data_IF_187343341170
#
_entry.id   IF_187343341170
#
_cell.length_a   1.000
_cell.length_b   1.000
_cell.length_c   1.000
_cell.angle_alpha   90.00
_cell.angle_beta   90.00
_cell.angle_gamma   90.00
#
_symmetry.space_group_name_H-M   'P 1'
#
loop_
_entity.id
_entity.type
_entity.pdbx_description
1 polymer ?
#
# COMPACT_ATOMS: atom_id res chain seq x y z
N UNK A 1 20.45 22.84 -3.52
CA UNK A 1 19.39 22.17 -4.54
C UNK A 1 19.14 20.84 -4.69
N UNK A 2 17.56 20.44 -4.42
CA UNK A 2 17.72 19.54 -4.00
C UNK A 2 17.76 18.25 -5.73
N UNK A 3 18.12 17.42 -5.71
CA UNK A 3 19.00 17.01 -7.01
C UNK A 3 17.17 16.31 -7.46
N UNK A 4 17.33 15.97 -8.98
CA UNK A 4 16.67 15.28 -9.39
C UNK A 4 16.44 13.97 -9.07
N UNK A 5 16.90 13.20 -8.59
CA UNK A 5 16.74 11.70 -7.88
C UNK A 5 16.57 12.03 -6.34
N UNK A 6 16.23 12.81 -5.34
CA UNK A 6 15.71 13.50 -4.22
C UNK A 6 13.79 13.90 -4.36
N UNK A 7 13.79 14.39 -5.81
CA UNK A 7 12.85 14.76 -6.08
C UNK A 7 12.04 13.50 -6.68
N UNK A 8 12.95 12.67 -7.19
CA UNK A 8 11.69 11.05 -7.85
C UNK A 8 11.85 10.37 -6.72
N UNK A 9 12.44 10.45 -5.70
CA UNK A 9 12.63 9.57 -4.59
C UNK A 9 11.25 9.84 -3.38
N UNK A 10 11.10 11.65 -3.64
CA UNK A 10 9.27 12.17 -2.66
C UNK A 10 8.27 11.57 -3.28
N UNK A 11 8.13 11.96 -4.82
CA UNK A 11 7.23 11.18 -5.59
C UNK A 11 6.73 9.75 -5.70
N UNK A 12 7.74 9.29 -5.36
CA UNK A 12 7.70 7.22 -5.30
C UNK A 12 7.62 6.96 -4.09
N UNK A 13 7.77 7.88 -2.63
CA UNK A 13 7.39 7.78 -1.20
C UNK A 13 5.71 7.99 -1.51
N UNK A 14 5.82 8.80 -2.03
CA UNK A 14 4.01 9.74 -1.90
C UNK A 14 3.13 8.78 -2.90
N UNK A 15 3.48 8.07 -3.52
CA UNK A 15 2.61 7.41 -4.53
C UNK A 15 3.02 5.84 -3.87
N UNK A 16 3.63 5.39 -2.86
CA UNK A 16 3.93 3.81 -2.30
C UNK A 16 2.64 4.77 -0.87
N UNK A 17 2.96 5.56 -0.29
CA UNK A 17 1.87 6.47 1.16
C UNK A 17 0.10 6.10 0.11
N UNK A 18 -0.13 6.31 -1.14
CA UNK A 18 -1.34 6.06 -1.17
C UNK A 18 -1.56 4.90 -1.70
N UNK A 19 -0.95 4.08 -2.19
CA UNK A 19 -0.74 2.96 -2.27
C UNK A 19 -1.45 2.30 -1.14
N UNK A 20 -1.01 2.40 -0.03
CA UNK A 20 -0.83 1.60 1.13
C UNK A 20 -2.08 1.98 1.64
N UNK A 21 -2.34 3.37 1.90
CA UNK A 21 -3.75 3.99 2.15
C UNK A 21 -5.18 3.43 1.73
N UNK A 22 -4.85 3.13 0.16
CA UNK A 22 -5.95 2.54 -0.81
C UNK A 22 -5.94 1.02 -0.51
N UNK A 23 -5.19 0.47 -0.26
CA UNK A 23 -5.20 -0.80 0.32
C UNK A 23 -5.85 -1.08 1.58
N UNK A 24 -5.29 0.06 2.36
CA UNK A 24 -6.00 -0.38 4.02
C UNK A 24 -7.52 -0.37 3.65
N UNK A 25 -7.78 0.60 3.01
CA UNK A 25 -9.44 1.53 2.67
C UNK A 25 -9.85 0.11 2.00
N UNK A 26 -9.48 -0.88 1.07
CA UNK A 26 -10.04 -2.23 0.28
C UNK A 26 -10.20 -2.92 1.23
N UNK A 27 -9.08 -3.48 2.26
CA UNK A 27 -8.86 -4.41 3.39
C UNK A 27 -9.94 -4.40 4.63
N UNK A 28 -10.52 -2.72 4.67
CA UNK A 28 -11.52 -2.23 5.64
C UNK A 28 -12.78 -3.01 4.67
N UNK A 29 -13.01 -2.41 3.22
CA UNK A 29 -14.24 -3.08 2.84
C UNK A 29 -14.44 -4.01 2.67
N UNK A 30 -13.57 -5.70 2.77
CA UNK A 30 -13.26 -6.86 2.39
C UNK A 30 -14.38 -6.92 3.70
N UNK A 31 -13.53 -6.54 4.71
CA UNK A 31 -14.33 -7.13 6.10
C UNK A 31 -15.45 -6.67 6.47
N UNK A 32 -15.74 -5.37 5.84
CA UNK A 32 -17.39 -5.21 6.33
C UNK A 32 -18.33 -6.09 5.50
N UNK A 33 -18.13 -6.69 4.37
CA UNK A 33 -18.60 -7.29 3.32
C UNK A 33 -18.76 -9.00 4.31
N UNK A 34 -17.53 -9.36 4.85
CA UNK A 34 -17.39 -10.33 5.57
C UNK A 34 -19.08 -10.19 7.07
N UNK A 35 -18.79 -9.06 7.78
CA UNK A 35 -18.96 -9.01 8.28
C UNK A 35 -21.41 -8.99 8.47
N UNK A 36 -20.71 -8.09 7.21
CA UNK A 36 -22.75 -7.98 6.58
C UNK A 36 -23.22 -9.67 6.41
N UNK A 37 -21.92 -10.39 5.78
CA UNK A 37 -22.68 -11.58 5.73
C UNK A 37 -23.21 -12.36 6.55
N UNK A 38 -22.04 -12.42 7.32
CA UNK A 38 -22.69 -13.10 8.96
C UNK A 38 -23.79 -12.40 9.36
N UNK A 39 -24.00 -11.02 9.58
CA UNK A 39 -25.47 -10.64 9.94
C UNK A 39 -26.62 -10.92 9.15
N UNK A 40 -26.15 -11.22 8.22
CA UNK A 40 -27.45 -11.54 7.27
C UNK A 40 -27.79 -13.31 7.64
N UNK A 41 -26.80 -13.67 7.10
CA UNK A 41 -27.09 -14.95 7.53
C UNK A 41 -27.83 -15.51 8.84
N UNK A 42 -27.12 -15.00 9.60
CA UNK A 42 -27.82 -15.14 11.09
C UNK A 42 -29.07 -14.42 11.75
N UNK A 43 -29.44 -13.62 10.62
CA UNK A 43 -30.79 -12.90 10.43
C UNK A 43 -31.88 -14.10 9.73
N UNK A 44 -31.14 -14.76 8.89
CA UNK A 44 -31.92 -15.52 8.30
C UNK A 44 -32.41 -17.01 9.04
N UNK A 45 -31.40 -16.97 9.70
CA UNK A 45 -31.80 -18.50 10.57
C UNK A 45 -32.28 -17.80 12.12
N UNK A 46 -32.47 -16.37 12.22
CA UNK A 46 -33.42 -16.15 13.44
C UNK A 46 -34.71 -16.36 13.16
N UNK A 47 -35.22 -16.16 11.93
CA UNK A 47 -36.62 -16.41 11.79
C UNK A 47 -37.41 -16.97 12.77
N UNK A 48 -38.11 -16.71 13.79
CA UNK A 48 -39.17 -17.25 14.63
C UNK A 48 -39.75 -18.23 14.31
N UNK A 49 -39.80 -19.91 14.59
CA UNK A 49 -40.78 -20.53 14.40
C UNK A 49 -42.93 -19.63 15.23
N UNK A 50 -42.59 -19.14 14.49
CA UNK A 50 -44.38 -18.82 14.34
C UNK A 50 -44.75 -20.01 13.70
N UNK A 51 -45.69 -20.52 14.74
CA UNK A 51 -46.36 -21.64 14.20
C UNK A 51 -47.66 -20.90 13.19
N UNK A 52 -47.20 -20.92 12.30
CA UNK A 52 -47.89 -20.34 10.73
C UNK A 52 -49.24 -20.71 10.69
N UNK A 53 -50.29 -20.22 11.24
CA UNK A 53 -51.89 -20.85 11.07
C UNK A 53 -52.37 -20.41 10.09
N UNK A 54 -51.78 -19.22 9.14
CA UNK A 54 -52.17 -18.98 7.86
C UNK A 54 -51.36 -18.88 6.71
N UNK A 55 -51.66 -19.25 5.43
CA UNK A 55 -50.96 -19.48 4.10
C UNK A 55 -50.52 -17.81 3.54
N UNK A 56 -50.74 -16.99 3.85
CA UNK A 56 -49.86 -15.54 4.08
C UNK A 56 -48.58 -15.44 4.67
N UNK A 57 -48.97 -15.76 5.96
CA UNK A 57 -47.76 -16.19 7.20
C UNK A 57 -46.73 -17.07 6.37
N UNK A 58 -46.88 -18.05 5.90
CA UNK A 58 -45.79 -19.51 5.26
C UNK A 58 -45.59 -18.60 4.05
N UNK A 59 -46.07 -17.60 3.23
CA UNK A 59 -45.85 -17.19 1.74
C UNK A 59 -44.44 -15.79 2.49
N UNK A 60 -45.03 -15.43 3.07
CA UNK A 60 -44.33 -13.90 3.62
C UNK A 60 -42.64 -14.31 4.34
N UNK A 61 -42.94 -15.96 5.02
CA UNK A 61 -41.85 -16.19 5.59
C UNK A 61 -41.04 -16.68 4.37
N UNK A 62 -41.56 -17.09 3.50
CA UNK A 62 -40.62 -17.94 2.33
C UNK A 62 -39.74 -17.06 1.55
N UNK A 63 -40.96 -15.66 0.97
CA UNK A 63 -40.47 -14.42 0.24
C UNK A 63 -39.22 -13.49 0.93
N UNK A 64 -39.60 -13.26 2.40
CA UNK A 64 -38.44 -12.80 3.08
C UNK A 64 -36.74 -13.48 3.42
N UNK A 65 -37.22 -15.05 3.27
CA UNK A 65 -36.04 -15.38 3.49
C UNK A 65 -35.39 -15.67 1.99
N UNK A 66 -36.09 -15.58 1.19
CA UNK A 66 -35.60 -15.94 -0.06
C UNK A 66 -34.68 -14.37 -0.57
N UNK A 67 -35.50 -13.23 -0.22
CA UNK A 67 -35.10 -11.77 0.25
C UNK A 67 -33.87 -11.59 0.59
N UNK A 68 -33.05 -11.84 2.11
CA UNK A 68 -32.26 -12.10 2.66
C UNK A 68 -31.17 -12.98 1.48
N UNK A 69 -31.56 -14.56 1.42
CA UNK A 69 -30.58 -14.89 0.29
C UNK A 69 -30.17 -14.33 -0.70
N UNK A 70 -30.96 -13.59 -1.51
CA UNK A 70 -30.69 -12.83 -2.79
C UNK A 70 -29.67 -11.88 -2.23
N UNK A 71 -29.70 -10.86 -1.08
CA UNK A 71 -29.10 -9.75 -0.66
C UNK A 71 -27.75 -10.70 -0.20
N UNK A 72 -27.19 -11.66 0.57
CA UNK A 72 -26.27 -12.55 1.02
C UNK A 72 -25.32 -12.60 -0.26
N UNK A 73 -26.18 -13.86 -1.46
CA UNK A 73 -24.97 -13.87 -2.61
C UNK A 73 -24.86 -12.69 -3.47
N UNK A 74 -25.42 -11.53 -3.33
CA UNK A 74 -24.66 -9.98 -3.67
C UNK A 74 -23.60 -9.62 -2.91
N UNK A 75 -23.86 -9.54 -1.49
CA UNK A 75 -22.91 -9.32 -0.90
C UNK A 75 -21.38 -10.14 -0.92
N UNK A 76 -21.59 -11.43 -1.36
CA UNK A 76 -20.57 -12.10 -1.91
C UNK A 76 -19.92 -12.19 -3.08
N UNK A 77 -20.79 -11.54 -4.23
CA UNK A 77 -20.43 -11.55 -5.16
C UNK A 77 -19.54 -10.03 -4.87
N UNK A 78 -19.74 -9.22 -4.73
CA UNK A 78 -19.29 -7.89 -4.48
C UNK A 78 -17.85 -8.08 -3.92
N UNK A 79 -18.08 -9.02 -2.16
CA UNK A 79 -16.78 -9.48 -1.46
C UNK A 79 -15.36 -9.98 -2.87
N UNK A 80 -15.97 -11.02 -3.49
CA UNK A 80 -14.84 -11.67 -4.05
C UNK A 80 -13.91 -10.38 -5.32
N UNK A 81 -15.25 -9.91 -5.72
CA UNK A 81 -14.73 -8.48 -6.31
C UNK A 81 -13.84 -7.67 -5.46
N UNK A 82 -14.51 -7.13 -4.77
CA UNK A 82 -13.45 -6.35 -3.58
C UNK A 82 -11.41 -7.21 -2.94
N UNK A 83 -12.16 -8.57 -3.06
CA UNK A 83 -11.03 -9.26 -2.54
C UNK A 83 -9.96 -9.01 -3.75
N UNK A 84 -10.51 -9.37 -5.19
CA UNK A 84 -9.22 -9.21 -6.59
C UNK A 84 -8.72 -8.18 -6.58
N UNK A 85 -9.41 -6.54 -5.91
CA UNK A 85 -8.88 -4.92 -6.05
C UNK A 85 -7.32 -4.87 -5.17
N UNK A 86 -8.31 -5.76 -3.75
CA UNK A 86 -7.11 -5.86 -2.85
C UNK A 86 -5.92 -6.16 -3.12
N UNK A 87 -6.07 -7.66 -3.90
CA UNK A 87 -4.97 -8.36 -4.52
C UNK A 87 -4.28 -7.42 -5.57
N UNK A 88 -4.82 -7.09 -6.63
CA UNK A 88 -4.23 -6.11 -7.60
C UNK A 88 -3.17 -4.60 -6.68
N UNK A 89 -3.87 -4.05 -5.54
CA UNK A 89 -3.53 -2.93 -4.79
C UNK A 89 -2.07 -3.70 -4.08
N UNK A 90 -1.91 -4.59 -3.75
CA UNK A 90 -1.29 -5.44 -3.05
C UNK A 90 0.23 -5.76 -3.81
N UNK A 91 0.31 -6.33 -4.78
CA UNK A 91 0.68 -6.48 -6.44
C UNK A 91 1.48 -5.09 -6.76
N UNK A 92 0.38 -3.90 -6.85
CA UNK A 92 1.10 -2.60 -7.36
C UNK A 92 2.13 -2.22 -6.48
N UNK A 93 1.52 -2.19 -5.14
CA UNK A 93 2.00 -1.62 -4.17
C UNK A 93 3.86 -2.02 -3.65
N UNK A 94 3.71 -3.81 -3.80
CA UNK A 94 4.98 -4.39 -3.87
C UNK A 94 6.13 -3.48 -4.87
N UNK A 95 5.35 -3.46 -6.06
CA UNK A 95 6.34 -3.15 -7.12
C UNK A 95 6.70 -1.63 -7.22
N UNK A 96 6.10 -1.06 -6.23
CA UNK A 96 6.03 0.47 -6.11
C UNK A 96 7.37 0.94 -4.88
N UNK A 97 7.02 -0.05 -4.33
CA UNK A 97 8.22 -0.17 -2.64
C UNK A 97 9.53 -0.56 -3.53
N UNK A 98 9.71 -1.86 -4.62
CA UNK A 98 11.01 -1.33 -5.09
C UNK A 98 11.31 -1.05 -5.94
N UNK A 99 10.62 -0.25 -6.63
CA UNK A 99 10.99 1.12 -7.35
C UNK A 99 11.50 2.07 -6.44
N UNK A 100 10.76 2.45 -5.32
CA UNK A 100 11.16 3.36 -4.27
C UNK A 100 12.61 2.86 -3.87
N UNK A 101 13.06 2.07 -3.59
CA UNK A 101 14.20 1.53 -3.09
C UNK A 101 15.39 1.36 -3.94
N UNK A 102 15.19 1.21 -4.89
CA UNK A 102 16.04 0.99 -6.19
C UNK A 102 16.64 2.61 -6.19
N UNK A 103 15.46 3.58 -6.17
CA UNK A 103 15.85 4.73 -6.23
C UNK A 103 16.53 5.60 -5.31
N UNK A 104 16.01 5.11 -3.45
CA UNK A 104 17.67 5.50 -2.97
C UNK A 104 18.32 4.56 -2.64
N UNK A 105 18.73 3.72 -3.10
CA UNK A 105 19.99 2.93 -3.17
C UNK A 105 21.31 3.92 -4.47
N UNK A 106 20.28 4.03 -5.35
CA UNK A 106 21.20 5.20 -6.44
C UNK A 106 21.61 6.25 -6.01
N UNK A 107 20.54 7.39 -5.09
CA UNK A 107 20.98 8.13 -4.07
C UNK A 107 21.96 8.43 -3.39
N UNK A 108 21.80 6.88 -2.56
CA UNK A 108 23.19 6.82 -1.75
C UNK A 108 24.09 6.93 -2.19
N UNK A 109 24.44 5.69 -3.43
CA UNK A 109 25.43 5.75 -4.46
C UNK A 109 26.29 7.02 -4.68
N UNK A 110 25.46 7.77 -5.33
CA UNK A 110 25.81 9.05 -5.89
C UNK A 110 26.51 10.35 -4.57
N UNK A 111 25.48 10.36 -3.29
CA UNK A 111 25.84 10.85 -2.13
C UNK A 111 27.31 10.62 -1.76
N UNK A 112 27.41 9.21 -1.84
CA UNK A 112 29.01 8.59 -1.68
C UNK A 112 30.19 8.89 -2.68
N UNK A 113 29.83 9.07 -3.55
CA UNK A 113 30.67 9.29 -4.87
C UNK A 113 31.00 10.64 -4.85
N UNK A 114 30.11 11.65 -5.01
CA UNK A 114 30.23 13.07 -4.70
C UNK A 114 30.94 12.93 -3.17
N UNK A 115 31.08 12.28 -1.88
CA UNK A 115 32.24 12.65 -0.58
C UNK A 115 33.32 12.60 -1.35
N UNK A 116 33.56 11.17 -1.74
CA UNK A 116 35.10 11.18 -2.17
C UNK A 116 35.41 11.81 -3.34
N UNK A 117 34.85 12.28 -4.31
CA UNK A 117 35.39 13.36 -5.43
C UNK A 117 35.66 14.43 -4.63
N UNK A 118 35.02 14.95 -3.58
CA UNK A 118 35.32 16.20 -3.17
C UNK A 118 36.37 15.95 -2.05
N UNK A 119 36.02 14.38 -1.00
CA UNK A 119 37.67 14.38 -0.48
C UNK A 119 39.22 14.52 -0.92
N UNK A 120 38.97 13.94 -2.28
CA UNK A 120 40.15 13.60 -3.35
C UNK A 120 40.84 15.07 -3.77
N UNK A 121 39.77 16.02 -3.60
CA UNK A 121 39.94 17.64 -4.79
C UNK A 121 40.81 18.24 -3.03
N UNK A 122 40.41 17.89 -2.39
CA UNK A 122 40.79 18.77 -0.68
C UNK A 122 42.16 18.03 -0.40
N UNK A 123 42.40 16.68 -0.66
CA UNK A 123 43.54 16.14 -0.21
C UNK A 123 44.65 16.20 -1.40
N UNK A 124 44.35 16.44 -2.56
CA UNK A 124 45.08 17.37 -4.26
C UNK A 124 45.88 18.34 -3.30
N UNK A 125 45.04 19.22 -3.12
CA UNK A 125 45.40 20.60 -2.53
C UNK A 125 45.93 20.69 -1.48
N UNK A 126 46.13 20.20 -0.32
CA UNK A 126 46.83 19.54 0.78
C UNK A 126 47.87 19.53 0.42
N UNK A 127 48.31 18.37 -0.34
CA UNK A 127 49.58 17.83 -0.97
C UNK A 127 50.32 18.77 -2.25
N UNK A 128 49.84 19.62 -2.59
CA UNK A 128 50.39 20.75 -3.63
C UNK A 128 50.35 21.73 -2.40
N UNK A 129 50.39 22.20 -1.90
CA UNK A 129 50.87 23.08 -0.17
C UNK A 129 51.52 22.70 0.15
N UNK A 130 51.73 21.53 1.10
CA UNK A 130 52.52 20.87 1.67
C UNK A 130 54.11 20.39 0.80
N UNK A 131 53.69 19.73 -1.14
CA UNK A 131 54.75 19.75 -1.42
C UNK A 131 55.27 21.32 -1.87
N UNK A 132 54.93 22.57 -2.04
CA UNK A 132 55.28 24.07 -2.07
C UNK A 132 55.85 24.52 -1.12
N UNK A 133 55.34 24.16 0.68
CA UNK A 133 56.45 24.95 1.63
C UNK A 133 57.41 23.83 1.58
N UNK A 134 57.33 22.40 1.65
CA UNK A 134 59.12 21.51 1.68
C UNK A 134 60.06 22.48 0.44
N UNK A 135 59.42 22.32 -0.49
CA UNK A 135 60.60 23.33 -1.78
C UNK A 135 61.00 24.49 -1.11
N UNK A 136 59.89 25.33 -0.61
CA UNK A 136 60.40 26.64 0.07
C UNK A 136 61.79 26.34 1.37
N UNK A 137 61.15 25.50 2.04
CA UNK A 137 62.34 25.44 3.22
C UNK A 137 63.30 24.65 2.76
N UNK A 138 63.77 23.70 1.59
CA UNK A 138 64.98 23.23 1.50
C UNK A 138 65.47 23.87 -0.30
N UNK A 139 65.60 25.27 0.06
CA UNK A 139 66.07 25.98 -0.63
C UNK A 139 66.86 27.20 -0.08
#
# INVERSE_FOLDING_TARGET
MNSILEKLLQLRHQKVNKLTAQLSQQKRLCLRYEKNINALTALSNKSPTIHATSAALLSNKSSYKKNIQRVINWQKQEQQLADIQAQNLQISLKQQVCQEKMVEIVLEQQQHAFILAQARKELKISDGISTQCWLRNHV
#
